data_IF_434883596232
#
_entry.id   IF_434883596232
#
_cell.length_a   1.000
_cell.length_b   1.000
_cell.length_c   1.000
_cell.angle_alpha   90.00
_cell.angle_beta   90.00
_cell.angle_gamma   90.00
#
_symmetry.space_group_name_H-M   'P 1'
#
loop_
_entity.id
_entity.type
_entity.pdbx_description
1 polymer ?
#
# COMPACT_ATOMS: atom_id res chain seq x y z
N UNK A 1 -3.85 10.67 -1.96
CA UNK A 1 -3.16 9.77 -2.22
C UNK A 1 -3.04 10.10 -4.29
N UNK A 2 -3.72 9.45 -4.67
CA UNK A 2 -3.85 9.12 -6.17
C UNK A 2 -3.65 10.76 -7.16
N UNK A 3 -3.98 11.65 -6.52
CA UNK A 3 -4.32 13.11 -7.31
C UNK A 3 -2.92 13.66 -7.06
N UNK A 4 -2.66 13.41 -5.87
CA UNK A 4 -0.83 13.76 -5.71
C UNK A 4 0.32 13.21 -6.59
N UNK A 5 -0.79 12.18 -6.76
CA UNK A 5 0.69 10.95 -7.65
C UNK A 5 0.49 11.42 -9.48
N UNK A 6 -0.78 12.44 -9.90
CA UNK A 6 -0.41 13.15 -10.93
C UNK A 6 0.54 13.95 -11.42
N UNK A 7 1.27 14.05 -12.68
CA UNK A 7 2.52 14.71 -12.67
C UNK A 7 2.03 16.08 -12.82
N UNK A 8 0.73 16.42 -13.20
CA UNK A 8 -0.45 18.06 -12.99
C UNK A 8 0.13 18.47 -11.26
N UNK A 9 0.07 17.48 -10.63
CA UNK A 9 -0.10 18.26 -9.42
C UNK A 9 1.89 17.82 -8.51
N UNK A 10 2.49 17.82 -9.58
CA UNK A 10 4.03 17.65 -9.13
C UNK A 10 4.46 16.76 -8.88
N UNK A 11 3.75 15.24 -8.97
CA UNK A 11 3.47 13.86 -8.35
C UNK A 11 4.70 13.01 -9.59
N UNK A 12 4.73 11.66 -9.27
CA UNK A 12 6.03 11.19 -10.33
C UNK A 12 5.17 10.60 -11.27
N UNK A 13 3.72 11.08 -12.15
CA UNK A 13 3.15 10.92 -13.05
C UNK A 13 2.56 9.47 -12.65
N UNK A 14 2.67 8.88 -12.35
CA UNK A 14 1.93 6.93 -11.80
C UNK A 14 0.29 7.00 -11.67
N UNK A 15 -0.03 6.04 -12.73
CA UNK A 15 -1.45 5.38 -12.42
C UNK A 15 -1.08 4.38 -11.71
N UNK A 16 -2.26 4.24 -10.54
CA UNK A 16 -2.32 3.24 -9.61
C UNK A 16 -2.11 1.92 -9.50
N UNK A 17 -3.56 1.52 -10.87
CA UNK A 17 -3.05 0.35 -11.29
C UNK A 17 -2.53 -0.10 -12.06
N UNK A 18 -1.53 0.92 -12.87
CA UNK A 18 -0.68 0.45 -13.89
C UNK A 18 -1.49 0.73 -15.36
N UNK A 19 -1.41 -0.49 -16.48
CA UNK A 19 -1.99 -0.86 -17.20
C UNK A 19 -0.97 -2.08 -18.01
N UNK A 20 -1.99 -2.97 -18.73
CA UNK A 20 -1.25 -4.11 -19.44
C UNK A 20 0.07 -3.65 -19.80
N UNK A 21 1.05 -4.70 -18.98
CA UNK A 21 2.46 -3.98 -19.50
C UNK A 21 3.10 -2.92 -18.63
N UNK A 22 2.81 -2.10 -18.05
CA UNK A 22 3.29 -1.41 -17.00
C UNK A 22 2.75 -1.83 -16.02
N UNK A 23 4.10 -1.54 -14.71
CA UNK A 23 3.88 -2.27 -13.57
C UNK A 23 2.99 -1.09 -12.42
N UNK A 24 2.02 -1.94 -11.76
CA UNK A 24 1.15 -0.48 -11.17
C UNK A 24 2.19 -0.34 -9.68
N UNK A 25 1.27 0.72 -9.19
CA UNK A 25 2.03 1.80 -8.32
C UNK A 25 2.22 0.69 -6.84
N UNK A 26 3.62 0.76 -5.97
CA UNK A 26 3.92 0.50 -4.71
C UNK A 26 3.36 1.24 -3.94
N UNK A 27 2.69 1.15 -3.09
CA UNK A 27 1.56 1.70 -1.94
C UNK A 27 2.21 0.91 -0.89
N UNK A 28 2.44 1.67 0.25
CA UNK A 28 2.71 1.00 1.80
C UNK A 28 2.19 1.90 2.32
N UNK A 29 1.09 0.91 3.65
CA UNK A 29 0.19 1.35 4.56
C UNK A 29 1.04 1.27 5.88
N UNK A 30 1.16 2.14 6.95
CA UNK A 30 1.87 1.85 7.70
C UNK A 30 0.58 1.90 8.93
N UNK A 31 0.56 0.87 9.36
CA UNK A 31 -0.88 0.59 10.40
C UNK A 31 -1.96 -0.28 9.72
N UNK A 32 -2.27 -1.40 10.15
CA UNK A 32 -3.43 -2.03 9.38
C UNK A 32 -4.82 -1.74 10.10
N UNK A 33 -4.85 -0.84 11.32
CA UNK A 33 -6.32 -0.26 11.98
C UNK A 33 -7.30 -0.08 10.86
N UNK A 34 -8.60 0.65 11.56
CA UNK A 34 -9.24 1.18 10.46
C UNK A 34 -9.30 2.07 9.57
N UNK A 35 -8.36 2.51 9.89
CA UNK A 35 -8.16 3.53 8.42
C UNK A 35 -7.47 2.78 7.24
N UNK A 36 -5.92 2.13 7.94
CA UNK A 36 -4.97 1.66 7.02
C UNK A 36 -6.00 0.27 6.22
N UNK A 37 -6.89 0.23 6.88
CA UNK A 37 -8.06 -1.24 6.44
C UNK A 37 -8.65 -0.74 4.95
N UNK A 38 -9.05 0.94 5.33
CA UNK A 38 -9.68 1.66 4.02
C UNK A 38 -9.12 1.79 2.94
N UNK A 39 -7.93 2.60 3.53
CA UNK A 39 -6.74 2.47 2.21
C UNK A 39 -6.29 1.16 1.80
N UNK A 40 -6.19 0.38 2.34
CA UNK A 40 -5.48 -0.81 1.44
C UNK A 40 -7.01 -1.30 0.75
N UNK A 41 -8.12 -1.29 0.66
CA UNK A 41 -9.27 -1.47 0.19
C UNK A 41 -9.43 -0.41 -0.92
N UNK A 42 -9.04 0.85 -1.00
CA UNK A 42 -8.98 1.37 -2.28
C UNK A 42 -7.75 1.75 -2.92
N UNK A 43 -7.20 1.10 -2.69
CA UNK A 43 -5.65 1.04 -2.89
C UNK A 43 -5.64 -0.29 -3.72
N UNK A 44 -6.37 -1.11 -3.42
CA UNK A 44 -6.37 -2.52 -4.07
C UNK A 44 -7.47 -2.41 -5.12
N UNK A 45 -8.74 -1.93 -5.08
CA UNK A 45 -9.33 -1.50 -5.70
C UNK A 45 -8.88 -0.68 -7.34
N UNK A 46 -7.90 0.31 -6.72
CA UNK A 46 -7.37 0.90 -7.73
C UNK A 46 -6.33 -0.05 -8.58
N UNK A 47 -6.33 -1.35 -8.16
CA UNK A 47 -4.88 -2.80 -8.48
C UNK A 47 -3.81 -2.07 -8.31
N UNK A 48 -3.65 -1.21 -7.66
CA UNK A 48 -2.07 -1.01 -7.02
C UNK A 48 -1.35 -2.53 -6.35
N UNK A 49 -0.16 -2.19 -5.81
CA UNK A 49 0.59 -3.43 -5.58
C UNK A 49 0.76 -2.61 -4.00
N UNK A 50 -0.22 -3.52 -2.82
CA UNK A 50 -0.25 -2.79 -2.02
C UNK A 50 0.09 -3.95 -0.33
N UNK A 51 1.00 -2.35 0.04
CA UNK A 51 1.76 -3.58 1.49
C UNK A 51 1.22 -2.87 3.05
N UNK A 52 0.33 -3.65 3.84
CA UNK A 52 0.14 -3.02 4.97
C UNK A 52 1.48 -3.80 6.07
N UNK A 53 1.50 -2.72 7.05
CA UNK A 53 2.49 -3.29 7.90
C UNK A 53 1.99 -2.69 9.68
N UNK A 54 2.09 -3.42 10.34
CA UNK A 54 1.70 -3.29 11.58
C UNK A 54 2.61 -4.35 12.65
N UNK A 55 2.29 -3.97 13.66
CA UNK A 55 2.80 -4.35 14.93
C UNK A 55 2.65 -5.65 15.56
N UNK A 56 0.78 -5.92 15.78
CA UNK A 56 -0.08 -6.92 15.63
C UNK A 56 0.17 -8.39 14.44
N UNK A 57 0.41 -9.59 14.86
CA UNK A 57 0.57 -10.46 14.30
C UNK A 57 -0.89 -11.12 13.71
N UNK A 58 -1.65 -10.94 14.66
CA UNK A 58 -2.83 -11.40 14.50
C UNK A 58 -3.66 -10.35 13.99
N UNK A 59 -3.67 -8.79 14.06
CA UNK A 59 -3.86 -8.25 12.76
C UNK A 59 -3.71 -8.20 11.56
N UNK A 60 -2.46 -8.28 11.37
CA UNK A 60 -1.96 -8.99 10.18
C UNK A 60 -2.58 -10.49 8.99
N UNK A 61 -2.56 -11.15 10.38
CA UNK A 61 -3.70 -12.54 9.98
C UNK A 61 -5.41 -11.80 9.45
N UNK A 62 -5.61 -11.16 10.23
CA UNK A 62 -7.03 -10.68 10.17
C UNK A 62 -6.74 -10.19 8.95
N UNK A 63 -6.13 -8.99 8.59
CA UNK A 63 -5.89 -8.47 6.74
C UNK A 63 -5.85 -9.54 6.40
N UNK A 64 -5.26 -10.39 6.13
CA UNK A 64 -4.79 -11.38 4.79
C UNK A 64 -6.41 -12.05 4.71
N UNK A 65 -6.56 -12.52 5.66
CA UNK A 65 -8.28 -13.22 5.33
C UNK A 65 -9.13 -12.46 4.82
N UNK A 66 -9.46 -10.99 5.35
CA UNK A 66 -10.44 -9.87 4.57
C UNK A 66 -10.16 -9.65 3.42
N UNK A 67 -8.57 -9.62 2.87
CA UNK A 67 -8.43 -9.42 1.27
C UNK A 67 -8.47 -11.05 0.58
N UNK A 68 -8.24 -11.73 1.40
CA UNK A 68 -8.12 -13.17 0.72
C UNK A 68 -6.44 -13.16 0.17
N UNK A 69 -5.61 -12.91 0.66
CA UNK A 69 -4.38 -12.77 0.19
C UNK A 69 -3.80 -11.53 -1.30
N UNK A 70 -4.59 -10.89 -1.39
CA UNK A 70 -4.51 -9.65 -2.38
C UNK A 70 -3.40 -8.52 -1.82
N UNK A 71 -3.12 -8.70 -0.52
CA UNK A 71 -2.14 -7.32 -0.55
C UNK A 71 -1.28 -7.92 0.36
N UNK A 72 -0.41 -7.78 0.64
CA UNK A 72 1.09 -8.06 1.11
C UNK A 72 0.82 -7.24 2.84
N UNK A 73 1.04 -8.61 3.85
CA UNK A 73 0.93 -7.86 5.59
C UNK A 73 2.64 -8.14 5.76
N UNK A 74 2.95 -7.30 6.51
CA UNK A 74 4.52 -7.73 6.94
C UNK A 74 4.29 -6.88 8.33
N UNK A 75 5.51 -7.24 9.11
CA UNK A 75 5.71 -6.75 10.74
C UNK A 75 6.13 -5.95 10.40
N UNK A 76 5.94 -4.67 11.23
CA UNK A 76 6.37 -3.01 11.15
C UNK A 76 8.11 -3.79 12.21
N UNK A 77 8.99 -3.85 11.40
CA UNK A 77 10.25 -3.38 12.11
C UNK A 77 11.03 -2.51 11.07
N UNK A 78 11.85 -1.79 12.12
CA UNK A 78 12.64 -0.36 11.72
C UNK A 78 12.84 -0.97 9.89
N UNK A 79 13.68 -1.87 10.00
CA UNK A 79 14.81 -2.27 8.95
C UNK A 79 13.70 -2.08 7.74
N UNK A 80 12.82 -2.89 7.59
CA UNK A 80 11.57 -3.50 6.72
C UNK A 80 10.95 -2.37 6.55
N UNK A 81 9.85 -1.11 7.36
CA UNK A 81 9.80 -0.30 7.42
C UNK A 81 10.34 0.72 6.08
N UNK A 82 11.40 0.74 6.60
CA UNK A 82 12.83 2.08 6.05
C UNK A 82 12.94 1.53 4.46
N UNK A 83 12.77 0.31 4.46
CA UNK A 83 13.36 -0.36 3.32
C UNK A 83 11.90 0.19 2.14
N UNK A 84 10.84 -0.24 2.82
CA UNK A 84 9.28 -0.45 1.73
C UNK A 84 8.99 0.65 1.57
N UNK A 85 9.18 1.87 2.54
CA UNK A 85 9.60 3.41 2.62
C UNK A 85 10.17 4.07 1.41
N UNK A 86 11.15 3.56 0.99
CA UNK A 86 12.42 4.20 0.20
C UNK A 86 12.00 3.90 -1.20
N UNK A 87 11.23 2.41 -1.44
CA UNK A 87 11.14 1.99 -2.45
C UNK A 87 9.40 2.31 -2.88
N UNK A 88 8.71 2.92 -1.74
CA UNK A 88 7.44 3.40 -2.61
C UNK A 88 6.91 4.25 -3.15
N UNK A 89 5.69 3.84 -4.11
CA UNK A 89 5.06 5.78 -4.79
C UNK A 89 4.61 6.13 -4.05
N UNK A 90 3.58 5.73 -3.38
CA UNK A 90 3.18 6.22 -1.71
C UNK A 90 2.94 5.39 -0.87
N UNK A 91 2.97 6.51 0.32
CA UNK A 91 2.89 5.95 1.69
C UNK A 91 1.67 6.47 2.45
N UNK A 92 0.57 5.87 3.06
CA UNK A 92 0.16 6.14 3.75
C UNK A 92 0.13 5.74 5.70
N UNK A 93 -0.05 6.47 6.69
CA UNK A 93 0.26 6.67 7.93
C UNK A 93 -0.47 7.17 8.92
#
# INVERSE_FOLDING_TARGET
>A
GAHYLEKTQGGRGLLLGGVPGVAPANVVILGGGVAGTHAAQMALGAHADVTVFDRSAERLGELDQIFNGMIKTAFSTGAAVEKAVAEADLVIG
#
